data_IF_293501036383
#
_entry.id   IF_293501036383
#
_cell.length_a   1.000
_cell.length_b   1.000
_cell.length_c   1.000
_cell.angle_alpha   90.00
_cell.angle_beta   90.00
_cell.angle_gamma   90.00
#
_symmetry.space_group_name_H-M   'P 1'
#
loop_
_entity.id
_entity.type
_entity.pdbx_description
1 polymer ?
#
# COMPACT_ATOMS: atom_id res chain seq x y z
N UNK A 1 6.89 -8.63 -2.89
CA UNK A 1 5.88 -9.40 -3.51
C UNK A 1 5.31 -9.06 -4.76
N UNK A 2 5.80 -9.89 -5.57
CA UNK A 2 5.19 -9.14 -6.87
C UNK A 2 3.76 -9.82 -7.35
N UNK A 3 2.96 -8.87 -7.47
CA UNK A 3 0.83 -8.90 -7.55
C UNK A 3 1.12 -8.64 -8.96
N UNK A 4 1.83 -8.69 -9.73
CA UNK A 4 1.11 -7.98 -11.29
C UNK A 4 0.38 -9.25 -11.63
N UNK A 5 0.05 -9.85 -11.71
CA UNK A 5 -1.10 -10.74 -12.02
C UNK A 5 -2.35 -10.86 -11.77
N UNK A 6 -3.48 -10.42 -12.29
CA UNK A 6 -4.83 -10.26 -12.12
C UNK A 6 -5.38 -11.02 -11.36
N UNK A 7 -5.91 -10.73 -10.18
CA UNK A 7 -6.45 -11.51 -9.41
C UNK A 7 -8.07 -11.42 -8.65
N UNK A 8 -8.75 -11.80 -7.58
CA UNK A 8 -9.63 -11.57 -6.91
C UNK A 8 -9.29 -11.16 -5.62
N UNK A 9 -7.85 -10.97 -5.35
CA UNK A 9 -7.52 -10.15 -4.26
C UNK A 9 -7.32 -8.73 -3.95
N UNK A 10 -7.96 -7.64 -3.40
CA UNK A 10 -7.64 -6.74 -3.37
C UNK A 10 -6.82 -6.03 -2.75
N UNK A 11 -5.49 -6.59 -2.46
CA UNK A 11 -4.70 -5.66 -1.50
C UNK A 11 -3.69 -4.99 -2.41
N UNK A 12 -4.01 -5.40 -4.03
CA UNK A 12 -2.90 -4.84 -4.99
C UNK A 12 -3.57 -3.78 -5.98
N UNK A 13 -5.04 -3.11 -5.48
CA UNK A 13 -5.66 -2.50 -5.61
C UNK A 13 -6.03 -0.95 -4.68
N UNK A 14 -5.23 -0.95 -3.79
CA UNK A 14 -4.91 0.24 -2.51
C UNK A 14 -4.34 1.16 -3.07
N UNK A 15 -4.76 2.33 -3.38
CA UNK A 15 -3.87 3.69 -3.42
C UNK A 15 -3.11 4.08 -2.90
N UNK A 16 -2.35 4.96 -3.59
CA UNK A 16 -1.61 5.60 -2.64
C UNK A 16 -1.92 6.57 -1.82
N UNK A 17 -1.25 7.23 -1.07
CA UNK A 17 -0.96 8.36 -0.36
C UNK A 17 0.01 8.73 0.39
N UNK A 18 0.68 9.35 0.43
CA UNK A 18 1.96 9.53 1.98
C UNK A 18 1.61 9.38 3.75
N UNK A 19 -0.07 10.53 3.52
CA UNK A 19 -0.63 10.45 4.86
C UNK A 19 -1.82 9.40 5.25
N UNK A 20 -2.14 8.66 3.87
CA UNK A 20 -3.06 7.51 4.24
C UNK A 20 -3.66 6.60 5.47
N UNK A 21 -4.52 6.08 5.16
CA UNK A 21 -4.92 5.59 6.35
C UNK A 21 -4.57 3.81 6.88
N UNK A 22 -3.88 3.44 5.95
CA UNK A 22 -3.09 2.23 6.24
C UNK A 22 -1.28 1.60 6.23
N UNK A 23 -0.76 1.19 6.67
CA UNK A 23 0.52 1.00 6.53
C UNK A 23 0.83 -0.38 6.66
N UNK A 24 1.68 -0.61 6.20
CA UNK A 24 2.48 -2.06 5.77
C UNK A 24 3.29 -2.15 7.16
N UNK A 25 2.93 -4.06 7.13
CA UNK A 25 3.81 -4.71 8.26
C UNK A 25 4.40 -6.34 7.66
N UNK A 26 5.36 -6.16 8.03
CA UNK A 26 6.39 -7.97 7.47
C UNK A 26 5.86 -8.42 8.96
N UNK A 27 4.87 -9.69 8.13
CA UNK A 27 3.92 -10.52 9.51
C UNK A 27 4.82 -12.13 8.94
N UNK A 28 4.65 -12.65 9.86
CA UNK A 28 5.95 -13.97 9.73
C UNK A 28 4.61 -14.43 9.97
N UNK A 29 3.98 -16.09 9.32
CA UNK A 29 3.51 -17.06 9.83
C UNK A 29 4.20 -18.80 9.38
N UNK A 30 4.58 -18.96 10.59
CA UNK A 30 5.37 -20.49 10.43
C UNK A 30 6.85 -20.57 8.87
N UNK A 31 7.55 -19.11 9.57
CA UNK A 31 9.10 -18.73 8.84
C UNK A 31 8.45 -18.01 7.75
N UNK A 32 7.50 -17.95 6.93
CA UNK A 32 6.72 -17.48 5.81
C UNK A 32 6.90 -16.12 6.04
N UNK A 33 7.64 -14.80 5.61
CA UNK A 33 7.01 -13.06 5.46
C UNK A 33 6.06 -12.91 4.84
N UNK A 34 4.57 -12.56 5.02
CA UNK A 34 3.41 -12.17 4.86
C UNK A 34 3.32 -10.09 5.09
N UNK A 35 3.53 -9.87 3.53
CA UNK A 35 3.03 -8.50 4.13
C UNK A 35 1.52 -7.95 4.15
N UNK A 36 1.19 -7.18 5.13
CA UNK A 36 0.43 -6.90 5.65
C UNK A 36 -0.03 -5.72 5.97
N UNK A 37 -1.35 -5.49 5.53
CA UNK A 37 -1.66 -3.86 5.93
C UNK A 37 -2.62 -3.60 7.19
N UNK A 38 -2.33 -2.67 8.14
CA UNK A 38 -2.64 -2.01 9.37
C UNK A 38 -3.28 -1.04 9.43
N UNK A 39 -4.65 -0.88 10.04
CA UNK A 39 -5.37 0.44 9.75
C UNK A 39 -4.16 1.22 10.77
N UNK A 40 -3.97 2.54 10.42
CA UNK A 40 -2.83 3.64 11.41
C UNK A 40 -3.68 4.39 11.98
N UNK A 41 -5.32 4.16 12.11
CA UNK A 41 -5.87 5.04 12.57
C UNK A 41 -7.18 4.78 12.62
N UNK A 42 -8.25 5.02 12.88
CA UNK A 42 -9.64 4.40 13.33
C UNK A 42 -10.14 4.64 11.82
N UNK A 43 -11.04 4.17 10.81
CA UNK A 43 -11.22 3.96 9.94
C UNK A 43 -13.11 4.24 9.31
N UNK A 44 -13.44 4.72 8.63
CA UNK A 44 -14.73 5.29 8.85
C UNK A 44 -15.22 4.23 7.55
N UNK A 45 -16.59 4.32 7.27
CA UNK A 45 -17.44 3.24 6.19
C UNK A 45 -17.52 4.32 4.91
N UNK A 46 -16.75 3.47 3.59
CA UNK A 46 -16.51 4.35 2.75
C UNK A 46 -15.51 5.05 2.51
N UNK A 47 -15.00 5.45 3.33
CA UNK A 47 -13.59 5.90 3.31
C UNK A 47 -12.67 4.58 2.35
N UNK A 48 -11.78 5.53 1.81
CA UNK A 48 -10.76 5.22 0.62
C UNK A 48 -9.72 4.65 1.22
N UNK A 49 -9.08 3.27 1.10
CA UNK A 49 -8.05 2.66 1.65
C UNK A 49 -6.81 3.16 1.14
N UNK A 50 -5.88 3.67 1.63
CA UNK A 50 -4.45 4.59 0.85
C UNK A 50 -3.33 3.97 2.06
N UNK A 51 -2.57 3.90 1.31
CA UNK A 51 -1.18 3.72 1.88
C UNK A 51 0.39 4.25 1.45
N UNK A 52 1.69 4.26 1.82
CA UNK A 52 2.65 4.90 1.26
C UNK A 52 3.35 3.94 0.37
N UNK A 53 3.32 3.58 -0.78
CA UNK A 53 3.94 2.85 -1.65
C UNK A 53 5.49 2.97 -1.42
N UNK A 54 5.66 4.07 -0.53
CA UNK A 54 7.60 4.15 -0.18
C UNK A 54 8.54 4.39 -1.35
N UNK A 55 7.71 4.27 -2.80
CA UNK A 55 9.27 4.73 -3.67
C UNK A 55 9.42 6.66 -3.74
N UNK A 56 10.24 7.05 -3.71
CA UNK A 56 10.96 8.41 -3.77
C UNK A 56 11.57 8.39 -4.41
N UNK A 57 12.13 8.03 -6.10
CA UNK A 57 13.47 8.31 -6.95
C UNK A 57 12.66 9.03 -7.95
N UNK A 58 13.46 9.84 -7.84
CA UNK A 58 13.34 11.08 -8.96
C UNK A 58 12.56 10.67 -10.44
N UNK A 59 13.31 9.65 -10.94
CA UNK A 59 12.50 9.24 -12.31
C UNK A 59 11.22 8.60 -11.92
N UNK A 60 10.59 7.66 -11.08
CA UNK A 60 9.59 7.41 -10.48
C UNK A 60 8.59 8.53 -9.95
N UNK A 61 9.35 9.26 -9.48
CA UNK A 61 8.37 11.17 -9.22
C UNK A 61 8.05 11.77 -10.42
N UNK A 62 8.94 11.30 -11.61
CA UNK A 62 8.87 12.12 -12.58
C UNK A 62 7.67 11.57 -13.69
N UNK A 63 7.47 10.52 -13.58
CA UNK A 63 6.77 9.41 -14.29
C UNK A 63 5.14 9.50 -13.56
N UNK A 64 5.23 9.33 -12.33
CA UNK A 64 4.10 9.73 -11.53
C UNK A 64 4.13 10.87 -10.46
N UNK A 65 3.71 11.70 -10.69
CA UNK A 65 3.68 12.91 -9.82
C UNK A 65 3.02 13.05 -8.64
N UNK A 66 1.78 11.84 -8.49
CA UNK A 66 1.07 11.93 -7.73
C UNK A 66 1.51 10.92 -6.22
N UNK A 67 3.09 10.26 -6.61
CA UNK A 67 3.88 9.81 -5.57
C UNK A 67 4.36 10.86 -4.57
N UNK A 68 4.05 12.19 -4.90
CA UNK A 68 4.56 13.41 -3.62
C UNK A 68 3.66 13.84 -3.07
N UNK A 69 2.10 12.80 -2.88
CA UNK A 69 1.28 13.12 -2.12
C UNK A 69 0.86 12.51 -1.36
#
# INVERSE_FOLDING_TARGET
>A
VDATKETNRLGRLINHSKNGNLRTKLHEINGTPHLIFLASRDLRADEELLYDYGDRSKEAIAAHPWLKH
#
